data_IF_650991070551
#
_entry.id   IF_650991070551
#
_cell.length_a   1.000
_cell.length_b   1.000
_cell.length_c   1.000
_cell.angle_alpha   90.00
_cell.angle_beta   90.00
_cell.angle_gamma   90.00
#
_symmetry.space_group_name_H-M   'P 1'
#
loop_
_entity.id
_entity.type
_entity.pdbx_description
1 polymer ?
#
# COMPACT_ATOMS: atom_id res chain seq x y z
N UNK A 1 68.09 -17.90 -59.19
CA UNK A 1 66.71 -18.56 -58.35
C UNK A 1 65.83 -17.66 -57.39
N UNK A 2 64.98 -17.71 -57.21
CA UNK A 2 63.64 -17.61 -56.11
C UNK A 2 64.49 -16.09 -55.86
N UNK A 3 63.43 -14.96 -56.08
CA UNK A 3 62.15 -14.92 -55.48
C UNK A 3 62.12 -14.38 -53.87
N UNK A 4 61.46 -13.37 -53.40
CA UNK A 4 60.92 -12.69 -52.29
C UNK A 4 60.31 -11.25 -52.61
N UNK A 5 58.74 -11.07 -52.28
CA UNK A 5 58.38 -10.29 -52.04
C UNK A 5 58.22 -9.82 -50.24
N UNK A 6 57.97 -8.52 -50.32
CA UNK A 6 57.26 -7.61 -49.66
C UNK A 6 56.64 -6.30 -50.18
N UNK A 7 55.65 -6.32 -49.40
CA UNK A 7 54.51 -5.66 -49.42
C UNK A 7 54.93 -4.12 -48.81
N UNK A 8 53.71 -2.82 -49.20
CA UNK A 8 53.44 -2.10 -48.62
C UNK A 8 52.39 -0.67 -48.97
N UNK A 9 51.26 -0.45 -49.07
CA UNK A 9 50.05 0.21 -49.02
C UNK A 9 49.57 0.45 -50.16
N UNK A 10 48.05 0.29 -50.60
CA UNK A 10 47.68 1.64 -50.27
C UNK A 10 46.47 1.57 -49.28
N UNK A 11 45.51 2.71 -49.29
CA UNK A 11 44.70 3.31 -48.40
C UNK A 11 43.01 2.58 -48.77
N UNK A 12 42.32 2.42 -48.02
CA UNK A 12 40.86 3.25 -47.45
C UNK A 12 40.03 2.48 -48.62
N UNK A 13 38.79 1.86 -48.46
CA UNK A 13 37.97 1.49 -49.17
C UNK A 13 36.58 2.07 -47.64
N UNK A 14 35.75 2.69 -47.55
CA UNK A 14 34.67 3.04 -47.23
C UNK A 14 33.80 1.99 -47.05
N UNK A 15 33.62 1.05 -46.50
CA UNK A 15 32.29 -0.41 -46.34
C UNK A 15 30.99 -0.28 -45.83
N UNK A 16 30.08 0.22 -46.33
CA UNK A 16 28.66 0.50 -45.81
C UNK A 16 28.03 -0.63 -44.62
N UNK A 17 27.78 -0.50 -43.48
CA UNK A 17 27.62 -1.22 -42.78
C UNK A 17 25.89 -1.70 -43.10
N UNK A 18 25.42 -2.19 -43.66
CA UNK A 18 24.34 -3.06 -43.98
C UNK A 18 23.93 -3.27 -42.49
N UNK A 19 22.68 -2.84 -41.99
CA UNK A 19 21.65 -3.31 -40.80
C UNK A 19 21.15 -4.36 -41.09
N UNK A 20 21.82 -5.47 -40.01
CA UNK A 20 21.02 -6.42 -39.54
C UNK A 20 20.33 -6.58 -38.51
N UNK A 21 19.26 -6.26 -38.79
CA UNK A 21 18.15 -6.63 -37.65
C UNK A 21 18.32 -7.58 -36.76
N UNK A 22 19.04 -8.22 -36.19
CA UNK A 22 19.21 -9.19 -35.49
C UNK A 22 17.55 -9.37 -34.30
N UNK A 23 17.05 -10.04 -35.12
CA UNK A 23 15.49 -10.41 -34.12
C UNK A 23 15.26 -11.18 -33.04
N UNK A 24 15.98 -10.82 -31.89
CA UNK A 24 15.97 -11.36 -30.39
C UNK A 24 14.58 -12.13 -30.48
N UNK A 25 14.74 -13.47 -30.48
CA UNK A 25 13.78 -14.52 -29.81
C UNK A 25 13.87 -14.48 -28.40
N UNK A 26 13.40 -13.59 -27.87
CA UNK A 26 12.25 -13.50 -26.46
C UNK A 26 12.23 -14.72 -26.14
N UNK A 27 12.88 -15.97 -25.41
CA UNK A 27 12.44 -16.93 -25.21
C UNK A 27 11.60 -16.67 -24.05
N UNK A 28 9.72 -17.25 -24.05
CA UNK A 28 8.38 -16.98 -23.42
C UNK A 28 8.60 -17.99 -22.14
N UNK A 29 9.01 -17.35 -21.03
CA UNK A 29 9.51 -18.25 -19.68
C UNK A 29 7.93 -17.62 -19.44
N UNK A 30 6.77 -18.73 -19.03
CA UNK A 30 5.70 -18.27 -18.27
C UNK A 30 5.90 -18.40 -16.85
N UNK A 31 5.76 -17.59 -16.55
CA UNK A 31 5.99 -16.50 -15.22
C UNK A 31 5.75 -15.19 -14.64
N UNK A 32 4.56 -14.80 -14.98
CA UNK A 32 3.76 -13.14 -14.93
C UNK A 32 2.90 -14.00 -14.08
N UNK A 33 2.98 -13.66 -12.20
CA UNK A 33 1.81 -13.82 -11.87
C UNK A 33 2.38 -12.31 -10.80
N UNK A 34 1.50 -11.08 -10.94
CA UNK A 34 1.27 -10.16 -10.46
C UNK A 34 0.02 -10.16 -9.13
N UNK A 35 -0.55 -10.45 -8.16
CA UNK A 35 -1.48 -10.13 -7.60
C UNK A 35 -2.25 -9.32 -7.30
N UNK A 36 -3.39 -8.85 -7.83
CA UNK A 36 -3.98 -7.72 -7.32
C UNK A 36 -5.15 -7.98 -6.36
N UNK A 37 -5.22 -7.20 -5.21
CA UNK A 37 -6.39 -7.47 -4.38
C UNK A 37 -7.13 -5.70 -4.93
N UNK A 38 -8.46 -5.94 -5.03
CA UNK A 38 -9.31 -4.95 -5.24
C UNK A 38 -9.94 -4.36 -4.30
N UNK A 39 -10.28 -2.98 -3.85
CA UNK A 39 -11.20 -2.49 -2.46
C UNK A 39 -12.16 -2.18 -3.56
N UNK A 40 -13.41 -2.12 -3.43
CA UNK A 40 -14.65 -1.25 -4.07
C UNK A 40 -15.14 -0.49 -3.31
N UNK A 41 -15.04 0.98 -3.85
CA UNK A 41 -16.47 1.78 -3.17
C UNK A 41 -17.67 1.96 -4.23
N UNK A 42 -18.34 1.86 -3.17
CA UNK A 42 -19.65 2.18 -4.32
C UNK A 42 -20.58 3.76 -3.28
N UNK A 43 -20.56 4.83 -4.02
CA UNK A 43 -20.42 6.08 -3.01
C UNK A 43 -22.02 6.51 -3.34
N UNK A 44 -22.96 6.82 -1.89
CA UNK A 44 -23.74 7.71 -1.77
C UNK A 44 -23.12 8.62 -0.36
N UNK A 45 -23.45 9.94 -1.10
CA UNK A 45 -23.29 11.00 -0.36
C UNK A 45 -23.49 11.48 1.14
N UNK A 46 -22.50 11.11 2.29
CA UNK A 46 -22.56 12.98 3.35
C UNK A 46 -22.02 12.93 4.29
N UNK A 47 -20.91 13.99 4.65
CA UNK A 47 -20.88 14.63 6.47
C UNK A 47 -19.59 14.41 7.01
N UNK A 48 -19.00 14.76 7.46
CA UNK A 48 -17.58 14.76 8.32
C UNK A 48 -18.21 14.91 9.71
N UNK A 49 -17.87 14.08 10.67
CA UNK A 49 -18.39 14.26 11.84
C UNK A 49 -16.69 14.07 12.23
N UNK A 50 -16.83 15.72 13.11
CA UNK A 50 -15.53 15.84 14.37
C UNK A 50 -15.50 15.17 15.79
N UNK A 51 -15.06 14.15 16.14
CA UNK A 51 -15.36 14.08 17.55
C UNK A 51 -14.00 14.11 18.17
N UNK A 52 -14.89 15.24 19.09
CA UNK A 52 -13.63 15.57 20.48
C UNK A 52 -13.16 14.80 21.62
N UNK A 53 -12.17 14.69 21.79
CA UNK A 53 -11.33 14.03 22.68
C UNK A 53 -11.18 14.12 23.93
N UNK A 54 -11.33 12.74 24.46
CA UNK A 54 -10.83 12.65 25.95
C UNK A 54 -9.78 11.61 26.48
N UNK A 55 -8.46 11.64 26.36
CA UNK A 55 -7.63 10.46 26.79
C UNK A 55 -7.59 9.06 27.51
N UNK A 56 -7.68 8.25 27.40
CA UNK A 56 -7.82 7.35 28.24
C UNK A 56 -6.73 6.14 28.02
N UNK A 57 -6.26 5.81 28.74
CA UNK A 57 -5.57 4.46 29.15
C UNK A 57 -6.08 3.16 28.51
N UNK A 58 -5.78 2.96 27.64
CA UNK A 58 -6.45 1.45 27.22
C UNK A 58 -4.66 0.67 26.85
N UNK A 59 -5.27 -0.75 27.48
CA UNK A 59 -4.30 -2.14 27.28
C UNK A 59 -4.05 -2.23 25.96
N UNK A 60 -3.04 -2.35 25.58
CA UNK A 60 -2.91 -3.03 24.17
C UNK A 60 -1.85 -4.47 24.44
N UNK A 61 -3.10 -5.85 24.36
CA UNK A 61 -2.40 -7.25 24.72
C UNK A 61 -1.68 -7.06 23.57
N UNK A 62 -0.29 -7.97 23.37
CA UNK A 62 0.12 -9.00 22.65
C UNK A 62 -0.18 -10.28 22.75
N UNK A 63 -1.13 -10.55 21.80
CA UNK A 63 -1.90 -12.13 22.32
C UNK A 63 -1.17 -13.06 21.90
N UNK A 64 -0.47 -14.13 22.49
CA UNK A 64 -0.53 -15.80 22.76
C UNK A 64 -1.74 -15.87 23.97
N UNK A 65 -2.38 -16.29 22.91
CA UNK A 65 -3.91 -17.50 23.64
C UNK A 65 -5.54 -16.28 23.98
N UNK A 66 -5.75 -16.34 23.60
CA UNK A 66 -7.21 -16.71 23.88
C UNK A 66 -8.25 -17.02 23.02
N UNK A 67 -8.42 -18.79 23.20
CA UNK A 67 -9.80 -19.19 22.20
C UNK A 67 -11.03 -18.15 22.80
N UNK A 68 -12.12 -18.29 22.05
CA UNK A 68 -13.49 -17.80 22.60
C UNK A 68 -14.57 -18.67 22.14
N UNK A 69 -15.24 -19.35 23.21
CA UNK A 69 -16.16 -20.06 22.86
C UNK A 69 -17.27 -19.69 22.11
N UNK A 70 -18.06 -20.18 20.80
CA UNK A 70 -19.06 -19.74 20.87
C UNK A 70 -19.22 -20.90 19.63
N UNK A 71 -20.71 -21.63 20.07
CA UNK A 71 -20.80 -22.82 19.17
C UNK A 71 -22.05 -21.72 18.12
N UNK A 72 -21.75 -22.83 16.97
CA UNK A 72 -22.42 -22.12 15.64
C UNK A 72 -21.86 -22.06 14.75
N UNK A 73 -22.54 -21.59 13.17
CA UNK A 73 -21.94 -21.59 12.17
C UNK A 73 -21.90 -19.86 12.11
N UNK A 74 -22.52 -19.10 12.66
CA UNK A 74 -22.12 -17.62 12.73
C UNK A 74 -20.58 -17.26 13.89
N UNK A 75 -20.40 -17.99 14.76
CA UNK A 75 -19.31 -17.80 15.24
C UNK A 75 -18.15 -18.13 14.36
N UNK A 76 -18.35 -19.27 13.74
CA UNK A 76 -16.94 -19.73 12.82
C UNK A 76 -16.95 -18.83 11.86
N UNK A 77 -18.18 -18.22 10.90
CA UNK A 77 -17.44 -16.63 10.11
C UNK A 77 -17.04 -15.64 11.12
N UNK A 78 -17.43 -15.43 11.70
CA UNK A 78 -17.05 -14.04 12.54
C UNK A 78 -15.79 -14.63 13.25
N UNK A 79 -15.16 -15.65 13.69
CA UNK A 79 -14.13 -16.19 14.40
C UNK A 79 -12.74 -16.07 13.06
N UNK A 80 -13.49 -16.89 12.06
CA UNK A 80 -12.76 -16.28 10.55
C UNK A 80 -12.47 -14.98 10.08
N UNK A 81 -13.27 -14.22 10.62
CA UNK A 81 -13.02 -12.99 9.80
C UNK A 81 -12.10 -12.17 11.28
N UNK A 82 -12.32 -12.33 12.60
CA UNK A 82 -11.46 -11.65 13.55
C UNK A 82 -10.46 -12.35 13.39
N UNK A 83 -9.81 -13.53 13.03
CA UNK A 83 -8.57 -13.99 12.36
C UNK A 83 -7.82 -13.87 11.05
N UNK A 84 -8.71 -13.60 10.50
CA UNK A 84 -8.12 -12.50 8.96
C UNK A 84 -7.88 -11.14 9.18
N UNK A 85 -8.33 -10.38 10.20
CA UNK A 85 -8.00 -9.21 11.05
C UNK A 85 -6.59 -9.46 11.51
N UNK A 86 -6.36 -9.83 11.95
CA UNK A 86 -5.00 -10.41 12.82
C UNK A 86 -4.51 -11.33 12.19
N UNK A 87 -4.32 -11.55 10.61
CA UNK A 87 -3.37 -11.43 9.77
C UNK A 87 -2.21 -10.49 9.09
N UNK A 88 -2.42 -9.59 9.35
CA UNK A 88 -1.61 -8.36 8.17
C UNK A 88 -0.43 -8.30 9.58
N UNK A 89 1.15 -8.27 8.95
CA UNK A 89 2.21 -7.78 9.55
C UNK A 89 2.07 -6.24 10.54
N UNK A 90 2.22 -6.04 11.54
CA UNK A 90 2.65 -4.64 11.40
C UNK A 90 1.45 -3.74 11.94
N UNK A 91 -0.38 -4.12 11.69
CA UNK A 91 -0.78 -4.04 12.31
C UNK A 91 -2.04 -4.45 13.19
N UNK A 92 -2.30 -3.64 13.91
CA UNK A 92 -2.82 -4.11 15.11
C UNK A 92 -4.19 -3.99 15.64
N UNK A 93 -5.15 -4.30 16.59
CA UNK A 93 -6.24 -3.98 17.23
C UNK A 93 -6.27 -3.70 18.71
N UNK A 94 -6.41 -2.50 18.71
CA UNK A 94 -6.68 -1.91 20.56
C UNK A 94 -8.47 -2.37 20.53
N UNK A 95 -8.53 -3.46 21.84
CA UNK A 95 -9.54 -4.12 22.30
C UNK A 95 -10.00 -2.77 23.75
N UNK A 96 -11.00 -2.59 23.25
CA UNK A 96 -11.67 -1.83 24.55
C UNK A 96 -13.39 -1.74 24.27
N UNK A 97 -13.68 -0.64 24.52
CA UNK A 97 -15.37 -0.20 24.92
C UNK A 97 -15.87 -0.55 23.21
N UNK A 98 -14.87 0.02 22.31
CA UNK A 98 -15.30 -0.18 20.90
C UNK A 98 -13.57 -0.85 20.09
N UNK A 99 -13.28 -1.47 19.35
CA UNK A 99 -12.47 -2.66 18.68
C UNK A 99 -11.77 -1.30 17.90
N UNK A 100 -10.28 -1.06 17.70
CA UNK A 100 -10.08 0.59 17.09
C UNK A 100 -8.71 -0.56 15.98
N UNK A 101 -8.56 0.19 14.96
CA UNK A 101 -7.71 -0.27 14.14
C UNK A 101 -6.25 -0.14 14.64
N UNK A 102 -4.91 0.02 14.69
CA UNK A 102 -3.94 0.44 15.17
C UNK A 102 -2.89 0.72 14.40
N UNK A 103 -1.88 1.32 14.17
CA UNK A 103 -0.41 0.87 13.86
C UNK A 103 0.78 1.34 14.60
N UNK A 104 1.69 0.55 14.92
CA UNK A 104 3.18 1.38 15.71
C UNK A 104 3.32 2.62 15.69
N UNK A 105 2.97 3.90 16.33
CA UNK A 105 4.14 4.78 15.67
C UNK A 105 5.50 4.81 15.57
N UNK A 106 6.25 5.00 14.31
CA UNK A 106 7.25 5.62 13.77
C UNK A 106 7.62 6.88 14.54
N UNK A 107 7.21 7.89 15.08
CA UNK A 107 7.27 9.12 15.67
C UNK A 107 7.02 9.24 16.55
N UNK A 108 6.75 8.53 17.66
CA UNK A 108 6.16 9.10 19.02
C UNK A 108 6.18 10.29 19.71
N UNK A 109 5.19 10.92 20.39
CA UNK A 109 4.98 12.00 20.18
C UNK A 109 4.07 13.28 19.25
N UNK A 110 3.88 12.60 17.82
CA UNK A 110 3.65 13.49 17.35
C UNK A 110 2.27 12.45 16.42
N UNK A 111 1.08 13.13 16.14
CA UNK A 111 0.04 12.71 15.70
C UNK A 111 0.10 13.66 14.02
N UNK A 112 -0.52 12.81 13.29
CA UNK A 112 -0.47 13.44 11.56
C UNK A 112 -1.58 14.78 11.30
N UNK A 113 -2.75 13.96 11.58
CA UNK A 113 -3.86 14.76 11.27
C UNK A 113 -4.97 14.67 12.60
N UNK A 114 -4.33 14.68 13.73
CA UNK A 114 -4.96 15.11 15.23
C UNK A 114 -5.81 13.61 15.37
N UNK A 115 -5.23 12.09 14.57
CA UNK A 115 -5.58 11.27 15.21
C UNK A 115 -5.39 10.48 17.12
N UNK A 116 -6.47 10.02 17.52
CA UNK A 116 -5.86 9.20 18.82
C UNK A 116 -4.81 8.43 18.86
N UNK A 117 -4.35 8.49 19.80
CA UNK A 117 -2.61 7.74 20.06
C UNK A 117 -2.87 7.02 21.45
N UNK A 118 -2.22 5.60 21.21
CA UNK A 118 -2.47 5.35 22.56
C UNK A 118 -1.31 4.24 23.57
N UNK A 119 -1.13 4.97 24.09
CA UNK A 119 0.56 4.72 25.05
C UNK A 119 0.70 3.65 25.28
N UNK A 120 1.46 2.87 25.66
CA UNK A 120 1.77 1.29 26.31
C UNK A 120 2.96 0.87 26.99
N UNK A 121 3.14 1.34 28.30
CA UNK A 121 4.78 1.15 28.63
C UNK A 121 4.60 -0.78 29.00
N UNK A 122 6.22 -1.10 28.08
CA UNK A 122 6.40 -2.30 28.42
C UNK A 122 7.15 -2.33 29.71
N UNK A 123 6.72 -3.17 30.93
CA UNK A 123 8.07 -3.76 32.26
C UNK A 123 8.36 -4.66 31.60
N UNK A 124 9.71 -4.91 31.21
CA UNK A 124 10.43 -5.77 30.96
C UNK A 124 10.35 -7.16 32.12
N UNK A 125 9.74 -7.81 32.04
CA UNK A 125 9.19 -8.56 33.34
C UNK A 125 10.06 -10.10 32.36
N UNK A 126 10.88 -10.65 34.14
CA UNK A 126 11.64 -11.17 34.03
C UNK A 126 12.30 -12.32 32.94
N UNK A 127 14.03 -11.64 33.04
CA UNK A 127 14.92 -12.56 32.84
C UNK A 127 16.22 -12.39 32.22
N UNK A 128 17.10 -11.90 33.19
CA UNK A 128 18.61 -11.97 33.47
C UNK A 128 18.81 -11.43 35.55
N UNK A 129 19.40 -12.56 35.88
CA UNK A 129 20.07 -12.21 37.08
C UNK A 129 20.96 -10.56 37.07
N UNK A 130 20.48 -10.09 37.95
CA UNK A 130 22.15 -8.70 38.31
C UNK A 130 21.15 -7.81 37.68
N UNK A 131 20.15 -7.03 38.90
CA UNK A 131 20.54 -5.42 39.64
C UNK A 131 20.14 -4.32 38.60
N UNK A 132 20.05 -4.65 36.87
CA UNK A 132 20.22 -3.58 36.74
C UNK A 132 18.88 -3.46 35.83
N UNK A 133 17.40 -3.27 36.17
CA UNK A 133 15.98 -3.06 35.39
C UNK A 133 16.49 -1.88 34.19
N UNK A 134 15.94 -2.30 32.87
CA UNK A 134 16.17 -1.60 31.76
C UNK A 134 15.09 -0.62 31.62
N UNK A 135 15.44 0.69 31.35
CA UNK A 135 14.18 1.47 31.19
C UNK A 135 13.00 1.16 30.40
N UNK A 136 12.06 1.13 31.44
CA UNK A 136 10.35 1.35 30.52
C UNK A 136 10.19 1.49 29.31
N UNK A 137 10.32 0.89 28.44
CA UNK A 137 10.25 1.39 26.39
C UNK A 137 8.87 1.94 26.47
N UNK A 138 8.22 2.76 26.29
CA UNK A 138 7.02 3.56 25.89
C UNK A 138 6.83 3.45 24.81
N UNK A 139 6.21 2.44 23.68
CA UNK A 139 5.97 1.73 22.77
C UNK A 139 4.28 2.61 22.29
N UNK A 140 4.02 3.45 21.42
CA UNK A 140 3.37 4.52 21.16
C UNK A 140 2.60 3.62 19.89
N UNK A 141 1.21 3.74 19.58
CA UNK A 141 0.31 3.66 18.31
C UNK A 141 -0.76 4.63 18.05
N UNK A 142 -0.84 4.20 17.11
CA UNK A 142 -1.88 5.25 16.38
C UNK A 142 -3.02 4.34 15.57
N UNK A 143 -4.35 5.66 15.78
CA UNK A 143 -5.41 4.77 15.86
C UNK A 143 -5.63 5.23 14.07
N UNK A 144 -6.27 4.09 13.42
CA UNK A 144 -6.42 4.16 11.97
C UNK A 144 -7.96 4.32 11.42
N UNK A 145 -8.21 5.56 11.48
CA UNK A 145 -9.79 5.70 11.04
C UNK A 145 -9.81 4.81 9.54
N UNK A 146 -10.86 3.89 9.67
CA UNK A 146 -11.56 3.36 8.37
C UNK A 146 -12.66 4.05 7.35
N UNK A 147 -13.53 4.48 8.10
CA UNK A 147 -13.94 6.17 7.12
C UNK A 147 -13.20 7.03 6.31
N UNK A 148 -11.80 7.01 6.77
CA UNK A 148 -11.04 7.59 6.31
C UNK A 148 -9.59 7.04 5.22
N UNK A 149 -9.60 6.15 5.54
CA UNK A 149 -8.40 5.06 4.53
C UNK A 149 -9.53 3.85 4.10
N UNK A 150 -9.31 4.01 3.08
CA UNK A 150 -9.87 2.92 1.85
C UNK A 150 -9.07 1.73 2.30
N UNK A 151 -7.56 1.72 2.99
CA UNK A 151 -6.83 0.51 3.06
C UNK A 151 -7.08 0.41 4.32
N UNK A 152 -7.09 0.69 5.75
CA UNK A 152 -8.07 0.16 6.31
C UNK A 152 -9.24 -0.50 6.50
N UNK A 153 -10.40 0.40 6.12
CA UNK A 153 -11.80 -0.10 5.48
C UNK A 153 -11.50 -1.48 4.83
N UNK A 154 -10.68 -1.15 3.40
CA UNK A 154 -10.35 -3.08 3.02
C UNK A 154 -9.68 -3.64 3.95
N UNK A 155 -9.18 -3.73 4.96
CA UNK A 155 -8.17 -4.55 6.16
C UNK A 155 -9.60 -4.85 7.22
N UNK A 156 -10.11 -4.23 7.85
CA UNK A 156 -11.48 -4.39 8.57
C UNK A 156 -12.57 -5.07 7.73
N UNK A 157 -12.93 -5.22 6.61
CA UNK A 157 -13.38 -6.12 5.19
C UNK A 157 -13.75 -6.93 5.42
N UNK A 158 -11.82 -7.40 5.69
CA UNK A 158 -11.30 -8.77 5.44
C UNK A 158 -10.62 -9.10 4.17
N UNK A 159 -9.79 -7.92 3.49
CA UNK A 159 -8.94 -8.74 2.80
C UNK A 159 -7.96 -9.75 3.09
N UNK A 160 -7.98 -10.69 2.32
CA UNK A 160 -6.67 -11.67 3.03
C UNK A 160 -5.42 -11.32 2.58
N UNK A 161 -5.06 -10.70 1.77
CA UNK A 161 -3.60 -10.27 1.32
C UNK A 161 -3.70 -8.60 0.84
N UNK A 162 -3.08 -7.57 1.79
CA UNK A 162 -2.55 -6.41 1.40
C UNK A 162 -1.25 -6.14 0.65
N UNK A 163 -0.22 -7.35 0.69
CA UNK A 163 1.16 -7.09 0.64
C UNK A 163 2.39 -6.56 1.18
N UNK A 164 1.54 -5.08 1.81
CA UNK A 164 2.13 -4.37 2.59
C UNK A 164 2.55 -5.56 4.15
N UNK A 165 3.75 -5.34 4.63
CA UNK A 165 4.53 -5.68 5.61
C UNK A 165 5.65 -4.62 5.95
N UNK A 166 6.02 -5.30 7.49
CA UNK A 166 7.34 -4.62 7.91
C UNK A 166 8.45 -5.20 6.57
N UNK A 167 9.61 -4.27 6.70
CA UNK A 167 10.59 -4.31 5.43
C UNK A 167 10.08 -3.81 3.94
N UNK A 168 8.73 -4.24 3.21
CA UNK A 168 8.51 -3.67 2.08
C UNK A 168 8.66 -2.50 1.66
N UNK A 169 9.30 -2.45 0.02
CA UNK A 169 9.13 -1.27 -0.75
C UNK A 169 7.42 -1.18 -0.79
N UNK A 170 7.21 0.30 -0.93
CA UNK A 170 5.29 0.16 -1.80
C UNK A 170 5.42 1.81 -2.10
N UNK A 171 5.09 1.50 -3.29
CA UNK A 171 5.26 2.81 -4.09
C UNK A 171 3.57 3.28 -4.22
N UNK A 172 3.07 4.25 -3.51
CA UNK A 172 1.86 4.51 -3.07
C UNK A 172 1.30 5.69 -3.95
N UNK A 173 0.50 5.70 -5.26
CA UNK A 173 -0.08 6.88 -6.12
C UNK A 173 -1.79 7.21 -5.59
N UNK A 174 -1.19 8.44 -5.82
CA UNK A 174 -2.50 9.09 -5.24
C UNK A 174 -2.40 9.16 -3.27
N UNK A 175 -1.35 10.13 -3.03
CA UNK A 175 -0.91 10.10 -2.01
C UNK A 175 -1.84 11.24 -0.93
N UNK A 176 -2.26 12.27 -1.39
CA UNK A 176 -2.72 12.99 -1.03
C UNK A 176 -2.31 13.82 -0.38
N UNK A 177 -2.76 14.49 1.15
CA UNK A 177 -1.93 14.87 2.47
C UNK A 177 -1.16 13.80 3.29
N UNK A 178 -1.23 12.45 2.67
CA UNK A 178 -0.21 11.81 3.45
C UNK A 178 -1.10 10.99 4.84
N UNK A 179 -2.35 10.86 5.04
CA UNK A 179 -3.06 10.68 5.94
C UNK A 179 -2.68 9.13 6.14
N UNK A 180 -3.56 8.69 4.49
CA UNK A 180 -3.30 6.94 4.68
C UNK A 180 -1.68 6.16 4.91
N UNK A 181 -0.68 7.57 3.89
CA UNK A 181 0.64 7.05 3.90
C UNK A 181 1.33 6.88 4.99
N UNK A 182 0.88 7.99 6.39
CA UNK A 182 1.71 7.67 7.38
C UNK A 182 1.16 6.22 8.03
N UNK A 183 0.09 5.41 8.02
CA UNK A 183 0.00 4.40 8.28
C UNK A 183 0.97 3.33 7.89
N UNK A 184 0.53 3.17 6.33
CA UNK A 184 1.62 2.10 5.66
C UNK A 184 2.93 2.75 6.25
N UNK A 185 3.74 3.77 6.39
CA UNK A 185 5.12 4.24 6.61
C UNK A 185 4.77 3.41 7.64
N UNK A 186 4.17 3.54 8.93
CA UNK A 186 4.17 3.01 10.24
C UNK A 186 4.49 0.98 9.58
N UNK A 187 3.26 0.82 9.19
CA UNK A 187 3.43 -0.88 9.13
C UNK A 187 4.45 -1.48 8.22
N UNK A 188 5.21 -0.88 7.46
CA UNK A 188 6.63 -0.75 6.47
C UNK A 188 7.42 -0.81 7.40
N UNK A 189 7.69 -0.11 8.65
CA UNK A 189 8.89 0.28 9.18
C UNK A 189 9.62 1.13 8.65
N UNK A 190 10.85 1.10 10.03
CA UNK A 190 12.01 1.85 9.41
C UNK A 190 12.93 1.26 8.41
N UNK A 191 12.99 -0.28 8.21
CA UNK A 191 13.69 -1.30 7.02
C UNK A 191 13.03 -1.08 6.00
N UNK A 192 11.38 -0.76 5.68
CA UNK A 192 10.74 -0.18 4.43
C UNK A 192 11.07 0.90 3.79
N UNK A 193 10.01 1.23 2.67
CA UNK A 193 10.43 2.40 2.37
C UNK A 193 8.92 3.14 1.50
N UNK A 194 7.85 4.00 1.79
CA UNK A 194 7.06 4.47 1.13
C UNK A 194 7.76 5.86 -0.08
N UNK A 195 7.22 5.45 -1.60
CA UNK A 195 7.34 5.78 -2.22
C UNK A 195 5.99 6.42 -2.41
N UNK A 196 5.84 7.80 -1.81
CA UNK A 196 4.45 8.64 -1.73
C UNK A 196 4.38 9.97 -3.04
N UNK A 197 3.92 9.31 -4.50
CA UNK A 197 3.28 10.11 -5.47
C UNK A 197 1.87 10.81 -5.70
N UNK A 198 1.95 12.39 -5.24
CA UNK A 198 1.02 13.29 -5.25
C UNK A 198 1.05 14.15 -6.58
N UNK A 199 -0.03 14.58 -7.13
CA UNK A 199 0.10 15.36 -8.23
C UNK A 199 0.16 16.82 -8.06
N UNK A 200 -0.57 17.14 -6.68
CA UNK A 200 -1.31 18.60 -6.10
C UNK A 200 -0.35 19.29 -5.25
N UNK A 201 0.38 20.28 -5.88
CA UNK A 201 1.14 21.19 -5.01
C UNK A 201 0.80 21.70 -3.59
N UNK A 202 -0.66 21.44 -3.41
CA UNK A 202 -1.00 21.70 -2.34
C UNK A 202 -0.90 20.65 -1.48
N UNK A 203 -1.74 19.85 -2.05
CA UNK A 203 -1.48 18.15 -0.78
C UNK A 203 -0.05 17.96 -0.59
N UNK A 204 0.59 17.98 -1.53
CA UNK A 204 2.04 18.34 -1.62
C UNK A 204 3.19 18.50 -0.45
N UNK A 205 2.53 19.92 0.04
CA UNK A 205 3.12 20.52 1.50
C UNK A 205 2.87 19.72 2.26
N UNK A 206 1.67 19.40 2.24
CA UNK A 206 1.26 18.55 3.68
C UNK A 206 1.91 17.51 3.70
N UNK A 207 2.07 16.24 2.81
CA UNK A 207 3.14 15.50 2.20
C UNK A 207 4.24 15.25 2.59
N UNK A 208 4.98 16.56 2.32
CA UNK A 208 6.54 16.83 2.75
C UNK A 208 6.65 17.01 4.05
N UNK A 209 5.80 17.93 4.90
CA UNK A 209 5.82 18.30 6.04
C UNK A 209 5.84 17.48 6.76
N UNK A 210 4.58 15.98 6.25
CA UNK A 210 4.34 14.67 7.21
C UNK A 210 6.08 13.76 6.91
N UNK A 211 6.32 14.23 5.26
CA UNK A 211 7.67 13.09 5.35
C UNK A 211 9.17 13.43 6.28
N UNK A 212 8.77 14.72 6.87
CA UNK A 212 9.70 15.87 7.23
C UNK A 212 10.27 14.73 8.85
N UNK A 213 9.11 14.19 9.15
CA UNK A 213 9.20 13.76 10.58
C UNK A 213 9.14 12.05 10.19
N UNK A 214 9.05 11.63 8.87
CA UNK A 214 8.97 9.90 8.91
C UNK A 214 10.11 9.79 7.48
N UNK A 215 11.05 9.49 8.00
CA UNK A 215 12.58 9.41 7.08
C UNK A 215 12.72 8.41 6.15
N UNK A 216 11.54 7.05 6.19
CA UNK A 216 11.09 6.24 5.54
C UNK A 216 9.99 6.71 4.49
N UNK A 217 9.81 7.82 4.25
CA UNK A 217 8.15 7.92 3.21
C UNK A 217 9.74 8.96 2.25
N UNK A 218 9.62 8.86 1.20
CA UNK A 218 9.81 9.50 0.22
C UNK A 218 8.63 10.55 -1.06
N UNK A 219 8.69 11.60 -0.58
CA UNK A 219 7.40 12.12 -1.22
C UNK A 219 7.67 12.89 -2.80
N UNK A 220 6.77 12.49 -3.56
CA UNK A 220 7.09 12.82 -5.35
C UNK A 220 6.21 13.61 -5.64
N UNK A 221 6.45 14.80 -5.73
CA UNK A 221 5.34 15.98 -5.96
C UNK A 221 5.59 15.67 -7.98
N UNK A 222 4.61 15.25 -8.35
CA UNK A 222 4.69 14.31 -9.91
C UNK A 222 3.42 13.92 -10.47
N UNK A 223 3.09 13.97 -11.60
CA UNK A 223 2.26 13.23 -12.31
C UNK A 223 2.28 12.09 -12.51
N UNK A 224 1.32 10.72 -11.66
CA UNK A 224 1.43 9.54 -11.67
C UNK A 224 1.35 8.71 -13.36
N UNK A 225 0.67 9.43 -14.26
CA UNK A 225 0.25 9.16 -15.98
C UNK A 225 1.50 9.13 -16.78
N UNK A 226 3.22 9.90 -15.72
CA UNK A 226 4.01 10.05 -16.51
C UNK A 226 5.32 9.32 -15.54
N UNK A 227 4.69 8.27 -15.22
CA UNK A 227 6.30 7.35 -14.72
C UNK A 227 7.41 8.17 -14.78
N UNK A 228 7.78 8.29 -15.75
CA UNK A 228 9.80 8.18 -16.40
C UNK A 228 9.96 9.55 -15.93
N UNK A 229 9.31 10.44 -15.22
CA UNK A 229 9.35 11.70 -14.77
C UNK A 229 10.12 11.80 -13.59
N UNK A 230 9.93 10.76 -12.60
CA UNK A 230 10.09 10.02 -11.30
C UNK A 230 11.25 9.15 -11.33
N UNK A 231 11.66 8.42 -12.50
CA UNK A 231 12.16 7.57 -12.38
C UNK A 231 13.67 7.39 -12.22
N UNK A 232 14.68 8.32 -11.79
CA UNK A 232 15.40 8.58 -10.74
C UNK A 232 15.18 8.31 -9.64
N UNK A 233 14.16 8.61 -9.00
CA UNK A 233 14.02 8.72 -7.57
C UNK A 233 13.17 6.89 -6.72
N UNK A 234 12.34 6.34 -8.24
CA UNK A 234 11.66 5.32 -7.24
C UNK A 234 12.83 3.82 -7.62
N UNK A 235 13.02 3.54 -6.53
CA UNK A 235 13.39 2.53 -7.23
C UNK A 235 12.20 0.68 -6.98
N UNK A 236 12.78 -0.32 -7.68
CA UNK A 236 11.80 -1.91 -7.83
C UNK A 236 11.13 -1.68 -6.46
N UNK A 237 10.06 -2.04 -6.55
CA UNK A 237 8.88 -1.71 -5.21
C UNK A 237 8.25 -3.58 -5.23
N UNK A 238 7.97 -3.83 -4.25
CA UNK A 238 7.26 -4.96 -3.36
C UNK A 238 5.64 -4.99 -4.03
N UNK A 239 5.40 -3.81 -3.60
CA UNK A 239 3.57 -3.66 -3.64
C UNK A 239 3.40 -2.39 -4.34
N UNK A 240 2.48 -1.92 -4.63
CA UNK A 240 1.59 -0.69 -5.30
C UNK A 240 0.23 -0.09 -4.87
N UNK A 241 0.09 0.75 -3.63
CA UNK A 241 -1.46 0.88 -3.57
C UNK A 241 -1.34 1.79 -4.25
N UNK A 242 -2.83 2.03 -4.91
CA UNK A 242 -3.42 3.11 -5.87
C UNK A 242 -4.96 3.35 -5.31
N UNK A 243 -5.10 4.99 -4.80
CA UNK A 243 -5.69 5.60 -4.53
C UNK A 243 -6.14 6.84 -5.74
N UNK A 244 -5.92 6.52 -6.93
CA UNK A 244 -6.32 7.40 -7.70
C UNK A 244 -7.61 8.16 -8.07
N UNK A 245 -8.20 8.92 -7.74
CA UNK A 245 -9.31 9.06 -8.67
C UNK A 245 -9.61 9.30 -9.92
N UNK A 246 -9.09 8.96 -10.88
CA UNK A 246 -8.97 8.72 -12.17
C UNK A 246 -9.95 7.92 -13.24
N UNK A 247 -10.55 8.80 -14.40
CA UNK A 247 -11.09 7.78 -15.47
C UNK A 247 -9.87 6.63 -15.78
N UNK A 248 -9.07 7.39 -16.13
CA UNK A 248 -7.62 5.98 -16.60
C UNK A 248 -7.07 5.56 -15.77
N UNK A 249 -7.61 5.08 -14.46
CA UNK A 249 -6.40 4.60 -13.23
C UNK A 249 -5.73 3.36 -13.65
N UNK A 250 -6.84 2.22 -14.03
CA UNK A 250 -6.26 1.15 -14.83
C UNK A 250 -4.28 1.00 -16.06
N UNK A 251 -4.51 2.39 -16.35
CA UNK A 251 -3.31 2.53 -17.21
C UNK A 251 -2.21 3.16 -16.74
N UNK A 252 -2.91 4.35 -15.42
CA UNK A 252 -1.93 4.83 -14.56
C UNK A 252 -1.30 3.74 -13.92
N UNK A 253 -2.00 2.68 -13.33
CA UNK A 253 -1.24 1.33 -12.51
C UNK A 253 -0.88 0.53 -13.67
N UNK A 254 -0.96 0.46 -14.72
CA UNK A 254 -0.05 -0.31 -15.34
C UNK A 254 0.95 -0.30 -15.83
N UNK A 255 1.23 1.59 -16.36
CA UNK A 255 2.47 1.68 -16.46
C UNK A 255 3.84 2.17 -15.41
N UNK A 256 3.05 2.04 -13.88
CA UNK A 256 3.34 2.10 -13.13
C UNK A 256 4.14 0.92 -12.34
N UNK A 257 3.50 -0.48 -12.60
CA UNK A 257 3.92 -1.37 -12.63
C UNK A 257 4.91 -2.14 -13.48
N UNK A 258 4.56 -1.61 -14.84
CA UNK A 258 5.68 -2.37 -15.67
C UNK A 258 6.96 -1.63 -15.31
N UNK A 259 7.18 -0.64 -14.85
CA UNK A 259 8.58 -0.02 -14.46
C UNK A 259 8.83 -0.11 -13.14
N UNK A 260 7.91 -0.13 -12.01
CA UNK A 260 8.65 -0.71 -10.75
C UNK A 260 8.42 -1.60 -10.16
N UNK A 261 7.28 -2.31 -9.71
CA UNK A 261 7.02 -3.62 -9.38
C UNK A 261 7.59 -4.68 -9.89
N UNK A 262 8.02 -5.23 -8.85
CA UNK A 262 8.73 -6.56 -9.09
C UNK A 262 8.27 -8.10 -9.77
N UNK A 263 8.57 -8.79 -10.23
CA UNK A 263 7.64 -10.26 -10.74
C UNK A 263 7.00 -10.54 -9.47
N UNK A 264 5.95 -10.94 -9.48
CA UNK A 264 5.62 -11.24 -8.08
C UNK A 264 4.94 -10.55 -7.31
N UNK A 265 5.09 -9.23 -7.57
CA UNK A 265 4.68 -8.18 -6.64
C UNK A 265 3.31 -8.21 -6.56
N UNK A 266 2.65 -7.61 -5.55
CA UNK A 266 1.58 -6.69 -4.97
C UNK A 266 0.63 -6.02 -5.87
N UNK A 267 -0.40 -5.95 -6.04
CA UNK A 267 -1.41 -4.54 -6.50
C UNK A 267 -2.28 -4.16 -5.82
N UNK A 268 -2.85 -3.32 -5.28
CA UNK A 268 -3.63 -2.93 -4.33
C UNK A 268 -4.41 -1.48 -4.97
N UNK A 269 -6.09 -1.69 -5.67
CA UNK A 269 -6.49 -0.86 -6.48
C UNK A 269 -7.61 -0.44 -5.48
N UNK A 270 -7.75 0.90 -4.95
CA UNK A 270 -9.30 1.48 -4.20
C UNK A 270 -9.57 2.16 -5.80
N UNK A 271 -10.75 1.57 -5.99
CA UNK A 271 -11.86 2.10 -7.36
C UNK A 271 -13.18 2.38 -7.10
N UNK A 272 -12.88 3.86 -6.66
CA UNK A 272 -14.44 4.86 -7.06
C UNK A 272 -14.88 4.47 -8.19
N UNK A 273 -15.95 4.07 -8.35
CA UNK A 273 -17.35 3.50 -9.52
C UNK A 273 -16.92 4.97 -10.67
N UNK A 274 -18.14 6.51 -9.30
CA UNK A 274 -18.35 7.64 -9.71
C UNK A 274 -17.57 8.28 -10.28
N UNK A 275 -16.12 8.25 -9.87
CA UNK A 275 -14.83 8.77 -10.37
C UNK A 275 -14.51 8.83 -12.03
N UNK A 276 -15.27 6.62 -12.34
CA UNK A 276 -14.74 5.92 -13.43
C UNK A 276 -15.77 6.72 -14.44
N UNK A 277 -17.18 6.47 -14.14
CA UNK A 277 -18.16 6.62 -14.84
C UNK A 277 -19.29 6.76 -13.67
N UNK A 278 -20.11 7.93 -13.80
CA UNK A 278 -20.97 8.15 -12.96
C UNK A 278 -22.65 7.66 -13.43
N UNK A 279 -22.38 7.43 -14.83
CA UNK A 279 -23.52 6.85 -15.76
C UNK A 279 -24.07 5.65 -15.84
N UNK A 280 -22.79 4.93 -15.23
CA UNK A 280 -23.00 3.52 -15.29
C UNK A 280 -23.12 2.62 -13.97
N UNK A 281 -23.38 1.38 -14.04
CA UNK A 281 -23.95 1.09 -12.52
C UNK A 281 -22.74 0.51 -12.45
N UNK A 282 -21.83 0.51 -10.92
CA UNK A 282 -20.76 0.71 -10.53
C UNK A 282 -20.38 -0.89 -10.48
N UNK A 283 -20.83 -2.20 -10.71
CA UNK A 283 -20.56 -3.20 -11.02
C UNK A 283 -20.29 -3.38 -12.29
N UNK A 284 -21.01 -2.70 -13.25
CA UNK A 284 -20.03 -2.46 -14.42
C UNK A 284 -18.95 -1.33 -15.01
N UNK A 285 -19.04 -0.75 -14.48
CA UNK A 285 -17.18 -0.31 -14.13
C UNK A 285 -16.56 -1.01 -13.36
N UNK A 286 -16.66 -1.64 -12.20
CA UNK A 286 -15.70 -2.53 -11.50
C UNK A 286 -14.96 -3.64 -12.89
N UNK A 287 -16.39 -4.54 -13.39
CA UNK A 287 -15.68 -5.41 -14.43
C UNK A 287 -14.87 -4.77 -15.49
N UNK A 288 -15.62 -3.73 -15.78
CA UNK A 288 -15.06 -3.01 -17.25
C UNK A 288 -13.08 -2.66 -16.38
N UNK A 289 -12.75 -2.08 -15.47
CA UNK A 289 -11.55 -1.71 -14.46
C UNK A 289 -10.61 -3.29 -14.41
N UNK A 290 -11.03 -4.27 -13.81
CA UNK A 290 -10.86 -5.65 -13.87
C UNK A 290 -10.19 -6.38 -14.97
N UNK A 291 -11.04 -5.91 -15.91
CA UNK A 291 -10.95 -6.17 -17.43
C UNK A 291 -9.33 -5.70 -18.00
N UNK A 292 -9.79 -3.75 -18.23
CA UNK A 292 -8.56 -3.55 -18.67
C UNK A 292 -6.76 -3.43 -17.46
N UNK A 293 -7.18 -4.04 -15.99
CA UNK A 293 -5.91 -4.04 -15.76
C UNK A 293 -5.60 -5.55 -15.46
N UNK A 294 -6.10 -6.66 -16.23
CA UNK A 294 -6.10 -7.85 -16.86
C UNK A 294 -5.35 -7.77 -18.35
N UNK A 295 -5.72 -6.79 -19.47
CA UNK A 295 -5.21 -6.21 -20.38
C UNK A 295 -3.69 -5.76 -20.30
N UNK A 296 -3.48 -5.36 -19.21
CA UNK A 296 -2.01 -4.63 -18.57
C UNK A 296 -1.03 -5.92 -17.96
N UNK A 297 -1.78 -7.04 -18.11
CA UNK A 297 -0.80 -8.45 -17.20
C UNK A 297 -1.04 -8.73 -15.68
N UNK A 298 -1.99 -7.77 -15.30
CA UNK A 298 -2.10 -7.66 -13.70
C UNK A 298 -3.13 -8.41 -13.43
N UNK A 299 -3.07 -10.01 -12.87
CA UNK A 299 -4.02 -10.91 -12.20
C UNK A 299 -4.92 -10.59 -11.19
N UNK A 300 -6.11 -10.19 -11.27
CA UNK A 300 -7.08 -10.38 -9.65
C UNK A 300 -6.71 -11.59 -8.79
N UNK A 301 -6.54 -11.11 -7.80
CA UNK A 301 -6.66 -12.32 -7.06
C UNK A 301 -7.43 -12.54 -5.87
N UNK A 302 -8.55 -11.35 -5.10
CA UNK A 302 -8.75 -10.82 -4.37
C UNK A 302 -10.04 -9.46 -4.88
N UNK A 303 -11.17 -9.57 -4.76
CA UNK A 303 -12.00 -8.22 -4.69
C UNK A 303 -13.06 -8.49 -3.45
N UNK A 304 -12.97 -7.13 -2.72
CA UNK A 304 -14.05 -6.34 -1.96
C UNK A 304 -14.59 -5.51 -1.76
N UNK A 305 -15.65 -5.33 -1.70
CA UNK A 305 -16.75 -4.20 -1.48
C UNK A 305 -16.62 -3.84 -0.25
N UNK A 306 -16.44 -2.16 0.14
CA UNK A 306 -15.83 -1.71 1.11
C UNK A 306 -17.14 -0.77 2.26
N UNK A 307 -18.44 -1.41 1.78
CA UNK A 307 -19.47 -1.42 2.42
C UNK A 307 -19.29 -2.19 4.02
N UNK A 308 -19.40 -1.47 5.13
CA UNK A 308 -20.42 -0.23 5.49
C UNK A 308 -19.50 1.13 5.94
N UNK A 309 -17.95 1.10 5.83
CA UNK A 309 -17.16 1.92 6.10
C UNK A 309 -17.48 3.29 5.29
N UNK A 310 -18.20 3.49 4.14
CA UNK A 310 -18.23 4.69 3.45
C UNK A 310 -20.27 4.63 3.02
N UNK A 311 -21.05 3.76 3.28
CA UNK A 311 -22.47 4.35 4.06
C UNK A 311 -22.58 4.66 4.89
N UNK A 312 -23.61 6.08 4.55
CA UNK A 312 -23.64 6.38 6.01
C UNK A 312 -24.71 5.56 6.68
N UNK A 313 -24.62 5.61 7.82
CA UNK A 313 -25.58 5.06 8.46
C UNK A 313 -27.25 5.33 8.69
N UNK A 314 -27.75 4.69 8.18
CA UNK A 314 -28.96 3.62 7.97
C UNK A 314 -29.34 3.15 9.00
N UNK A 315 -29.57 2.84 10.30
CA UNK A 315 -29.74 2.11 10.91
C UNK A 315 -31.32 1.66 10.65
N UNK A 316 -31.46 0.30 10.15
CA UNK A 316 -32.43 -0.22 9.85
C UNK A 316 -33.37 -1.35 10.50
N UNK A 317 -33.85 -0.83 11.51
CA UNK A 317 -34.77 -1.86 12.48
C UNK A 317 -33.68 -2.91 13.57
#
# INVERSE_FOLDING_TARGET
MARGLWHLHPEVAVETVEDREEEIEVDFVEAEVVRLAVAVEVDSATEEVEVEGEEHQGVVAPLEEAAVEVEGEEAHLAQKAAQKLLSHPGVFVARGKEDMLVTKNITPGESVYGEKRISVESSATTGLTNGDAAPATKTEYRVWNPFRSKLAAGILGGLDEIFIRPGAKVLYLGAASGTSVSHVADIVGPTGTVFAVEFSHRSGRDLINMATHRTNVIPIIEDARHPLRYRMLVSMVDVIFADVAQPDQARIVGLNAHLYLKVGGGVVVSVKANCIDSTAAPEAVFAREVQKLKEERIKPFEQLTLEPFERGYVNGR
#
